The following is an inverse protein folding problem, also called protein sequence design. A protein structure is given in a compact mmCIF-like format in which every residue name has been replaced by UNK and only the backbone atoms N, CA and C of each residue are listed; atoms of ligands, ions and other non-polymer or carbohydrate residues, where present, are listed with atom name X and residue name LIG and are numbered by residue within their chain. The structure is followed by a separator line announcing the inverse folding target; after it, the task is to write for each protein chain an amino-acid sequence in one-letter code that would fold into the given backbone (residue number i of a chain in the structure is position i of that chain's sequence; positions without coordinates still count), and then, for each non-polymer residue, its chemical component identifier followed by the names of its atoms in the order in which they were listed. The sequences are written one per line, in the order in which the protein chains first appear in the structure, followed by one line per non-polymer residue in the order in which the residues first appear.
data_IF_130793217082
#
_entry.id   IF_130793217082
#
_cell.length_a   1.000
_cell.length_b   1.000
_cell.length_c   1.000
_cell.angle_alpha   90.00
_cell.angle_beta   90.00
_cell.angle_gamma   90.00
#
_symmetry.space_group_name_H-M   'P 1'
#
loop_
_entity.id
_entity.type
_entity.pdbx_description
1 polymer ?
#
# COMPACT_ATOMS: atom_id res chain seq x y z
N UNK A 1 -0.52 -4.25 0.81
CA UNK A 1 -0.26 -4.42 -0.38
C UNK A 1 0.38 -5.71 -0.27
N UNK A 2 0.94 -6.73 -1.03
CA UNK A 2 1.71 -8.36 -1.00
C UNK A 2 0.54 -8.98 -0.65
N UNK A 3 0.90 -10.37 -0.43
CA UNK A 3 0.40 -11.61 0.05
C UNK A 3 -0.82 -11.18 0.63
N UNK A 4 -2.11 -11.90 -0.02
CA UNK A 4 -3.65 -11.80 0.85
C UNK A 4 -3.00 -12.56 2.40
N UNK A 5 -3.60 -11.58 3.27
CA UNK A 5 -3.98 -12.75 4.44
C UNK A 5 -2.24 -12.76 5.34
N UNK A 6 -1.51 -11.98 4.99
CA UNK A 6 -0.23 -12.65 5.20
C UNK A 6 0.06 -11.94 7.12
N UNK A 7 -0.43 -10.78 7.31
CA UNK A 7 -0.85 -10.32 8.54
C UNK A 7 -1.54 -11.39 9.57
N UNK A 8 -2.61 -11.59 8.90
CA UNK A 8 -3.80 -12.70 9.82
C UNK A 8 -2.75 -13.65 10.61
N UNK A 9 -1.98 -14.34 8.95
CA UNK A 9 -1.16 -15.40 8.95
C UNK A 9 -0.24 -15.31 10.32
N UNK A 10 0.46 -14.58 10.15
CA UNK A 10 1.10 -13.87 11.27
C UNK A 10 1.20 -13.84 12.79
N UNK A 11 -0.19 -13.17 12.60
CA UNK A 11 -0.81 -12.63 13.92
C UNK A 11 -1.25 -14.43 14.83
N UNK A 12 -1.87 -15.26 13.70
CA UNK A 12 -2.00 -16.69 14.47
C UNK A 12 -1.31 -17.46 14.75
N UNK A 13 -0.06 -17.90 13.92
CA UNK A 13 0.84 -18.65 13.36
C UNK A 13 2.12 -18.81 13.94
N UNK A 14 2.75 -17.03 14.25
CA UNK A 14 4.00 -16.52 13.93
C UNK A 14 4.14 -15.02 14.78
N UNK A 15 3.50 -15.21 15.92
CA UNK A 15 2.95 -13.74 17.11
C UNK A 15 4.37 -13.40 17.11
N UNK A 16 5.37 -14.01 17.46
CA UNK A 16 6.88 -13.43 17.57
C UNK A 16 7.33 -13.06 16.88
N UNK A 17 7.03 -13.50 15.74
CA UNK A 17 7.97 -12.47 14.32
C UNK A 17 7.07 -11.24 14.16
N UNK A 18 6.15 -10.80 14.77
CA UNK A 18 6.14 -9.09 14.80
C UNK A 18 6.32 -8.63 15.61
N UNK A 19 7.17 -8.33 16.08
CA UNK A 19 7.88 -7.53 17.08
C UNK A 19 8.04 -5.79 16.53
N UNK A 20 7.40 -5.34 18.02
CA UNK A 20 7.86 -3.44 17.71
C UNK A 20 8.75 -3.17 18.29
N UNK A 21 9.88 -2.23 17.33
CA UNK A 21 11.15 -1.40 18.27
C UNK A 21 11.35 -0.72 17.66
N UNK A 22 11.96 0.34 18.89
CA UNK A 22 12.72 1.45 18.63
C UNK A 22 13.20 1.76 17.37
N UNK A 23 13.61 2.50 16.20
CA UNK A 23 14.28 2.67 14.95
C UNK A 23 16.10 2.83 15.78
N UNK A 24 15.93 3.20 16.88
CA UNK A 24 17.10 3.23 17.39
C UNK A 24 17.99 1.75 17.24
N UNK A 25 17.20 0.73 17.47
CA UNK A 25 18.02 -0.43 17.67
C UNK A 25 18.60 -1.17 16.34
N UNK A 26 18.17 -0.37 15.16
CA UNK A 26 18.53 -0.54 14.11
C UNK A 26 19.42 0.66 13.37
N UNK A 27 20.44 0.63 14.65
CA UNK A 27 21.29 1.89 14.22
C UNK A 27 22.72 1.70 13.79
N UNK A 28 23.02 1.97 12.95
CA UNK A 28 24.73 1.65 11.56
C UNK A 28 23.58 0.78 10.29
N UNK A 29 22.26 0.01 10.09
CA UNK A 29 21.95 -0.45 9.13
C UNK A 29 21.87 -0.15 8.08
N UNK A 30 21.96 -0.70 7.28
CA UNK A 30 21.80 -0.35 5.64
C UNK A 30 20.17 -0.86 5.55
N UNK A 31 19.61 0.17 4.77
CA UNK A 31 18.10 0.12 4.74
C UNK A 31 17.61 0.48 3.00
N UNK A 32 17.16 -0.50 2.62
CA UNK A 32 16.55 -0.63 1.45
C UNK A 32 14.86 0.11 1.37
N UNK A 33 14.90 0.77 0.72
CA UNK A 33 13.25 1.81 0.88
C UNK A 33 12.84 1.23 -0.72
N UNK A 34 11.71 0.70 -0.44
CA UNK A 34 10.73 1.00 -1.45
C UNK A 34 9.81 2.10 -1.63
N UNK A 35 10.38 3.26 -2.19
CA UNK A 35 10.28 4.51 -1.85
C UNK A 35 8.89 4.22 -2.92
N UNK A 36 8.26 4.11 -3.85
CA UNK A 36 7.17 4.28 -4.19
C UNK A 36 6.17 3.87 -4.08
N UNK A 37 6.28 2.85 -2.70
CA UNK A 37 4.83 2.72 -1.85
C UNK A 37 4.76 3.98 -1.07
N UNK A 38 5.93 4.37 -0.48
CA UNK A 38 5.81 5.45 0.21
C UNK A 38 5.72 7.08 -0.94
N UNK A 39 6.11 7.13 -1.62
CA UNK A 39 5.78 8.30 -2.58
C UNK A 39 4.12 8.36 -3.08
N UNK A 40 3.69 7.34 -2.97
CA UNK A 40 2.42 6.93 -3.35
C UNK A 40 1.60 7.39 -2.05
N UNK A 41 1.66 6.34 -0.82
CA UNK A 41 1.07 6.93 0.38
C UNK A 41 1.20 8.27 0.69
N UNK A 42 2.21 9.29 0.10
CA UNK A 42 2.39 10.81 1.11
C UNK A 42 1.97 11.60 -0.30
N UNK A 43 1.40 11.13 -1.47
CA UNK A 43 0.85 12.43 -2.07
C UNK A 43 -0.71 11.79 -2.05
N UNK A 44 -1.02 10.69 -1.36
CA UNK A 44 -2.81 10.57 -1.20
C UNK A 44 -3.23 10.98 0.04
N UNK A 45 -1.87 11.00 0.98
CA UNK A 45 -2.47 11.34 2.08
C UNK A 45 -2.31 13.11 2.43
N UNK A 46 -1.05 13.37 1.75
CA UNK A 46 -1.04 15.60 2.05
C UNK A 46 -1.13 15.67 0.82
N UNK A 47 -1.19 15.57 -0.18
CA UNK A 47 -1.35 15.80 -1.41
C UNK A 47 -0.42 16.52 -2.37
N UNK A 48 -0.43 16.59 -3.62
CA UNK A 48 0.44 16.92 -4.32
C UNK A 48 1.46 18.02 -4.32
N UNK A 49 1.19 19.26 -3.32
CA UNK A 49 1.77 20.20 -2.71
C UNK A 49 2.52 19.84 -1.50
N UNK A 50 2.59 18.73 -0.60
CA UNK A 50 2.67 18.94 0.55
C UNK A 50 3.81 17.47 0.94
N UNK A 51 3.51 16.14 -0.18
CA UNK A 51 3.91 14.98 0.33
C UNK A 51 5.79 15.11 0.76
N UNK A 52 6.64 16.10 -0.26
CA UNK A 52 7.67 16.10 0.33
C UNK A 52 8.08 16.28 1.74
N UNK A 53 7.12 17.16 2.82
CA UNK A 53 7.16 17.36 3.69
C UNK A 53 7.55 16.14 4.88
N UNK A 54 6.38 15.14 3.82
CA UNK A 54 6.47 13.74 4.72
C UNK A 54 7.51 12.99 4.11
N UNK A 55 8.45 12.92 2.96
CA UNK A 55 9.30 12.47 2.29
C UNK A 55 10.55 12.95 2.89
N UNK A 56 10.92 14.16 3.24
CA UNK A 56 12.01 14.29 4.23
C UNK A 56 11.74 14.34 5.28
N UNK A 57 10.76 14.01 6.55
CA UNK A 57 10.79 13.92 7.77
C UNK A 57 10.96 12.52 7.50
N UNK A 58 10.57 11.59 6.88
CA UNK A 58 10.88 10.38 6.88
C UNK A 58 12.08 10.10 6.78
N UNK A 59 13.29 10.68 6.15
CA UNK A 59 14.70 10.59 5.39
C UNK A 59 15.26 10.89 6.84
N UNK A 60 14.95 12.05 7.16
CA UNK A 60 15.46 12.65 8.54
C UNK A 60 15.29 11.92 9.54
N UNK A 61 14.00 11.37 9.81
CA UNK A 61 14.07 10.57 11.09
C UNK A 61 14.89 9.03 11.18
N UNK A 62 15.05 8.38 9.79
CA UNK A 62 15.70 7.47 9.85
C UNK A 62 16.97 8.13 10.05
N UNK A 63 17.41 8.64 9.32
CA UNK A 63 19.25 9.30 9.50
C UNK A 63 19.38 9.50 11.06
N UNK A 64 18.22 10.24 11.70
CA UNK A 64 18.60 10.71 13.36
C UNK A 64 18.71 9.83 13.98
N UNK A 65 18.21 8.37 14.15
CA UNK A 65 18.16 6.98 14.97
C UNK A 65 19.27 6.62 13.88
N UNK A 66 20.17 7.22 13.23
CA UNK A 66 21.64 6.31 12.32
C UNK A 66 21.39 5.36 11.50
N UNK A 67 20.47 5.49 10.92
CA UNK A 67 20.07 4.29 9.99
C UNK A 67 20.72 4.76 8.09
N UNK A 68 21.26 4.11 7.55
CA UNK A 68 21.62 4.30 6.43
C UNK A 68 20.43 3.90 5.49
N UNK A 69 19.90 4.79 4.86
CA UNK A 69 18.46 5.01 3.82
C UNK A 69 19.41 4.22 2.46
N UNK A 70 18.87 3.69 1.62
CA UNK A 70 19.12 3.36 0.43
C UNK A 70 17.75 3.78 -0.10
N UNK A 71 17.31 4.72 -0.94
CA UNK A 71 15.89 4.67 -2.10
C UNK A 71 15.80 4.13 -2.93
N UNK A 72 14.78 2.97 -3.27
CA UNK A 72 14.88 2.15 -4.56
C UNK A 72 13.20 2.35 -5.08
N UNK A 73 13.23 3.20 -6.81
CA UNK A 73 12.13 3.39 -7.18
C UNK A 73 11.77 2.25 -8.55
N UNK A 74 10.80 2.44 -8.34
CA UNK A 74 9.97 1.58 -9.56
C UNK A 74 10.77 1.31 -11.23
N UNK A 75 11.19 1.11 -12.11
CA UNK A 75 11.30 1.07 -13.26
C UNK A 75 10.25 1.22 -14.19
N UNK A 76 10.18 1.43 -15.40
CA UNK A 76 9.29 1.70 -16.54
C UNK A 76 8.87 0.23 -16.98
N UNK A 77 9.57 -0.97 -16.37
CA UNK A 77 8.54 -2.24 -17.01
C UNK A 77 8.17 -2.73 -16.04
N UNK A 78 6.81 -3.62 -16.01
CA UNK A 78 6.38 -4.27 -15.31
C UNK A 78 6.01 -5.58 -15.80
N UNK A 79 6.23 -6.97 -14.80
CA UNK A 79 5.72 -8.26 -15.06
C UNK A 79 4.56 -8.36 -15.72
N UNK A 80 4.32 -8.86 -16.78
CA UNK A 80 3.01 -9.19 -17.43
C UNK A 80 1.76 -9.82 -16.58
N UNK A 81 2.51 -10.37 -16.09
CA UNK A 81 1.48 -11.36 -14.40
C UNK A 81 0.85 -10.62 -13.84
N UNK A 82 1.24 -9.18 -13.76
CA UNK A 82 0.43 -8.34 -12.84
C UNK A 82 -0.66 -7.60 -14.02
N UNK A 83 -0.85 -8.23 -14.77
CA UNK A 83 -1.97 -7.46 -15.33
C UNK A 83 -3.51 -7.61 -15.11
N UNK A 84 -3.53 -8.16 -13.86
CA UNK A 84 -4.75 -8.92 -13.83
C UNK A 84 -5.29 -7.96 -12.18
N UNK A 85 -3.74 -7.60 -11.51
CA UNK A 85 -3.97 -6.80 -10.24
C UNK A 85 -4.10 -5.20 -10.93
N UNK A 86 -3.13 -5.04 -12.22
CA UNK A 86 -3.31 -3.47 -12.96
C UNK A 86 -4.51 -3.21 -13.02
N UNK A 87 -5.27 -4.36 -14.10
CA UNK A 87 -6.64 -3.95 -14.27
C UNK A 87 -7.92 -3.86 -13.43
N UNK A 88 -7.66 -4.58 -11.86
CA UNK A 88 -7.98 -4.30 -10.93
C UNK A 88 -8.32 -2.80 -10.00
N UNK A 89 -6.63 -2.67 -10.19
CA UNK A 89 -6.38 -1.23 -9.63
C UNK A 89 -7.09 -0.39 -11.06
N UNK A 90 -7.48 -0.73 -11.92
CA UNK A 90 -7.80 0.55 -12.79
C UNK A 90 -9.36 0.94 -12.98
N UNK A 91 -9.64 -0.40 -12.43
CA UNK A 91 -11.37 -0.28 -12.03
C UNK A 91 -11.85 -0.19 -10.93
N UNK A 92 -10.96 0.06 -9.62
CA UNK A 92 -11.06 0.99 -8.54
C UNK A 92 -11.19 2.10 -8.43
N UNK A 93 -9.91 2.95 -9.29
CA UNK A 93 -9.63 3.85 -9.76
C UNK A 93 -10.86 4.60 -10.74
N UNK A 94 -11.77 4.01 -11.09
CA UNK A 94 -12.89 4.12 -12.31
C UNK A 94 -13.90 4.64 -11.57
N UNK A 95 -13.85 3.76 -10.49
CA UNK A 95 -15.13 3.62 -10.00
C UNK A 95 -15.33 4.60 -8.35
N UNK A 96 -13.48 4.94 -7.94
CA UNK A 96 -13.44 6.31 -6.85
C UNK A 96 -13.99 7.52 -7.90
N UNK A 97 -13.40 7.55 -9.29
CA UNK A 97 -13.48 8.21 -10.17
C UNK A 97 -15.03 9.13 -10.44
N UNK A 98 -15.74 7.84 -10.90
CA UNK A 98 -17.25 8.43 -11.31
C UNK A 98 -17.78 8.91 -9.65
N UNK A 99 -17.70 7.99 -8.42
CA UNK A 99 -17.97 8.44 -7.32
C UNK A 99 -17.58 9.82 -7.05
N UNK A 100 -16.25 10.56 -7.32
CA UNK A 100 -16.22 11.56 -7.26
C UNK A 100 -16.88 12.60 -7.34
N UNK A 101 -17.51 12.67 -9.46
CA UNK A 101 -17.91 12.95 -10.24
C UNK A 101 -19.57 13.52 -9.44
N UNK A 102 -19.68 12.30 -8.83
CA UNK A 102 -21.31 12.16 -8.19
C UNK A 102 -21.65 13.12 -7.19
N UNK A 103 -20.26 13.39 -6.41
CA UNK A 103 -20.21 13.71 -5.25
C UNK A 103 -20.00 15.34 -5.24
N UNK A 104 -19.61 15.58 -6.21
CA UNK A 104 -19.21 17.22 -6.64
C UNK A 104 -20.73 17.81 -6.99
N UNK A 105 -21.48 16.66 -8.57
CA UNK A 105 -22.07 17.53 -8.88
C UNK A 105 -23.86 17.72 -7.66
N UNK A 106 -24.05 15.67 -6.51
CA UNK A 106 -24.73 16.70 -6.01
C UNK A 106 -24.17 18.10 -4.99
N UNK A 107 -22.86 17.90 -4.29
CA UNK A 107 -22.83 19.35 -3.64
C UNK A 107 -22.98 20.79 -4.43
N UNK A 108 -22.32 20.84 -4.87
CA UNK A 108 -22.79 21.97 -6.39
C UNK A 108 -24.79 22.17 -6.54
N UNK A 109 -25.48 20.86 -6.62
CA UNK A 109 -26.63 20.82 -6.77
C UNK A 109 -27.31 21.53 -5.43
N UNK A 110 -26.89 21.00 -4.05
CA UNK A 110 -27.33 21.44 -2.77
C UNK A 110 -27.15 22.84 -2.49
N UNK A 111 -25.81 23.64 -2.82
CA UNK A 111 -24.76 24.89 -2.98
C UNK A 111 -26.03 25.47 -3.14
N UNK A 112 -26.47 25.42 -5.23
CA UNK A 112 -27.06 26.30 -5.88
C UNK A 112 -28.33 26.34 -5.27
N UNK A 113 -28.90 25.14 -5.03
CA UNK A 113 -30.74 25.12 -4.79
C UNK A 113 -30.64 25.98 -2.98
N UNK A 114 -29.77 25.85 -2.03
CA UNK A 114 -30.19 25.81 -0.19
C UNK A 114 -29.41 27.04 -0.08
N UNK A 115 -28.01 27.00 -0.38
CA UNK A 115 -27.20 28.20 0.09
C UNK A 115 -27.32 29.62 -0.92
N UNK A 116 -27.10 29.17 -2.22
CA UNK A 116 -26.68 30.24 -2.80
C UNK A 116 -28.16 31.28 -3.48
N UNK A 117 -29.22 31.03 -2.66
CA UNK A 117 -30.68 31.37 -3.12
C UNK A 117 -30.66 33.64 -2.57
N UNK A 118 -31.19 33.59 -3.15
CA UNK A 118 -30.97 35.46 -2.79
C UNK A 118 -32.36 35.36 -1.85
N UNK A 119 -31.81 36.24 -0.99
CA UNK A 119 -32.68 36.33 0.28
C UNK A 119 -34.37 36.85 -0.21
N UNK A 120 -34.14 37.58 -1.63
CA UNK A 120 -35.54 38.33 -2.41
C UNK A 120 -35.65 37.95 -3.25
N UNK A 121 -37.16 38.04 -4.13
CA UNK A 121 -37.50 37.51 -5.19
C UNK A 121 -37.29 38.92 -5.37
N UNK A 122 -37.49 38.74 -7.14
CA UNK A 122 -37.59 40.02 -7.80
C UNK A 122 -38.57 41.12 -7.79
N UNK A 123 -39.44 40.38 -7.32
CA UNK A 123 -40.66 41.44 -6.77
C UNK A 123 -40.40 41.54 -5.04
N UNK A 124 -39.42 41.63 -4.24
CA UNK A 124 -39.18 41.94 -3.55
C UNK A 124 -39.61 41.03 -2.15
N UNK A 125 -40.25 39.80 -2.29
CA UNK A 125 -40.80 39.13 -1.77
C UNK A 125 -39.74 37.86 -0.75
N UNK A 126 -39.90 37.99 0.26
CA UNK A 126 -38.76 37.01 0.78
C UNK A 126 -38.85 35.53 0.04
N UNK A 127 -37.54 34.81 -0.46
CA UNK A 127 -37.48 33.62 -1.16
C UNK A 127 -37.93 32.55 -0.07
N UNK A 128 -38.40 31.43 -0.60
CA UNK A 128 -39.35 30.49 0.59
C UNK A 128 -38.16 29.43 0.07
N UNK A 129 -37.36 28.97 1.21
CA UNK A 129 -36.25 28.26 1.10
C UNK A 129 -37.07 26.90 0.47
N UNK A 130 -36.63 26.09 -0.32
CA UNK A 130 -37.02 24.76 -1.12
C UNK A 130 -36.42 23.63 0.23
N UNK A 131 -37.80 22.51 -0.19
CA UNK A 131 -37.72 21.59 1.00
C UNK A 131 -36.47 20.87 0.77
N UNK A 132 -35.82 20.22 1.74
CA UNK A 132 -34.60 19.13 1.69
C UNK A 132 -35.77 17.92 1.48
N UNK A 133 -36.39 17.45 0.14
CA UNK A 133 -37.26 16.15 0.04
C UNK A 133 -36.40 15.11 0.32
N UNK A 134 -36.99 13.78 1.08
CA UNK A 134 -36.57 12.33 1.44
C UNK A 134 -35.97 11.76 0.24
N UNK A 135 -36.58 12.01 -0.82
CA UNK A 135 -35.67 11.40 -2.15
C UNK A 135 -34.49 11.96 -2.15
N UNK A 136 -34.00 13.40 -2.30
CA UNK A 136 -32.71 14.06 -1.93
C UNK A 136 -31.87 13.74 -0.64
N UNK A 137 -32.42 13.22 0.54
CA UNK A 137 -31.70 12.89 1.79
C UNK A 137 -30.96 11.39 1.50
N UNK A 138 -32.34 10.66 0.65
CA UNK A 138 -31.51 8.96 0.46
C UNK A 138 -30.74 9.07 -0.42
N UNK A 139 -30.43 10.04 -1.61
CA UNK A 139 -29.67 9.81 -2.51
C UNK A 139 -28.25 10.64 -1.87
N UNK A 140 -28.14 11.55 -1.03
CA UNK A 140 -27.16 12.34 -0.02
C UNK A 140 -26.50 10.90 1.08
N UNK A 141 -27.76 10.06 1.24
CA UNK A 141 -27.22 9.03 2.40
C UNK A 141 -26.47 7.69 1.55
N UNK A 142 -27.10 7.10 0.50
CA UNK A 142 -26.07 6.22 -0.56
C UNK A 142 -25.02 6.99 -0.55
N UNK A 143 -24.30 7.82 -1.30
CA UNK A 143 -23.72 8.89 -1.76
C UNK A 143 -22.68 8.88 -0.35
N UNK A 144 -22.52 9.14 0.75
CA UNK A 144 -21.85 9.27 2.13
C UNK A 144 -21.79 7.52 3.09
N UNK A 145 -23.24 7.09 2.90
CA UNK A 145 -23.00 5.71 3.57
C UNK A 145 -22.37 4.50 2.94
N UNK A 146 -21.88 4.42 1.34
CA UNK A 146 -20.93 3.33 1.05
C UNK A 146 -19.59 3.45 1.51
N UNK A 147 -18.83 4.87 2.17
CA UNK A 147 -17.84 4.96 2.84
C UNK A 147 -17.99 4.07 4.33
N UNK A 148 -18.84 4.22 4.75
CA UNK A 148 -19.05 3.34 6.34
C UNK A 148 -18.88 1.72 5.96
N UNK A 149 -19.40 1.12 5.19
CA UNK A 149 -19.10 -0.39 5.06
C UNK A 149 -17.93 -0.60 5.38
N UNK A 150 -16.18 0.24 5.09
CA UNK A 150 -15.26 -0.35 4.41
C UNK A 150 -14.58 -0.07 5.98
N UNK A 151 -14.91 0.20 6.82
CA UNK A 151 -14.38 0.85 8.05
C UNK A 151 -15.38 -0.14 9.50
N UNK A 152 -15.29 -1.07 9.44
CA UNK A 152 -15.59 -1.58 10.98
C UNK A 152 -15.30 -0.43 12.33
N UNK A 153 -16.19 0.35 12.34
CA UNK A 153 -16.59 1.33 13.58
C UNK A 153 -17.57 1.98 13.70
N UNK A 154 -18.31 1.12 14.64
CA UNK A 154 -19.78 1.67 15.29
C UNK A 154 -19.93 3.04 15.26
N UNK A 155 -19.96 4.09 14.35
CA UNK A 155 -20.04 5.26 14.48
C UNK A 155 -21.50 5.36 13.95
N UNK A 156 -22.19 5.78 15.21
CA UNK A 156 -24.20 6.09 14.90
C UNK A 156 -24.19 6.68 13.71
N UNK A 157 -25.33 6.49 13.53
CA UNK A 157 -26.08 7.37 11.92
C UNK A 157 -26.15 8.16 12.65
N UNK A 158 -25.27 9.50 12.02
CA UNK A 158 -25.84 10.63 11.92
C UNK A 158 -26.50 11.01 11.14
N UNK A 159 -27.69 11.58 12.01
CA UNK A 159 -28.83 12.01 12.11
C UNK A 159 -28.29 13.38 10.89
N UNK A 160 -28.19 13.91 9.62
CA UNK A 160 -28.21 15.01 8.72
C UNK A 160 -29.40 15.42 8.92
N UNK A 161 -28.85 16.68 10.53
CA UNK A 161 -30.48 17.34 10.15
C UNK A 161 -30.56 19.03 9.65
N UNK A 162 -29.62 18.70 8.70
CA UNK A 162 -29.57 20.34 7.56
C UNK A 162 -28.73 19.58 6.46
N UNK A 163 -29.22 20.68 5.68
CA UNK A 163 -28.51 20.44 3.86
C UNK A 163 -26.51 20.69 4.14
N UNK A 164 -26.57 22.45 5.14
CA UNK A 164 -25.24 22.50 5.31
C UNK A 164 -24.34 21.40 5.66
N UNK A 165 -24.25 20.20 6.99
CA UNK A 165 -23.82 19.26 7.58
C UNK A 165 -23.46 18.37 5.67
N UNK A 166 -24.36 17.94 5.42
CA UNK A 166 -24.58 17.08 4.23
C UNK A 166 -23.33 17.85 2.92
N UNK A 167 -23.45 19.20 2.86
CA UNK A 167 -22.54 19.17 2.17
C UNK A 167 -20.95 19.81 3.01
N UNK A 168 -20.61 19.71 3.85
CA UNK A 168 -19.72 19.58 4.49
C UNK A 168 -19.26 17.85 4.34
N UNK A 169 -19.88 17.04 4.69
CA UNK A 169 -19.73 15.55 4.77
C UNK A 169 -19.04 15.49 2.71
N UNK A 170 -20.08 15.80 2.25
CA UNK A 170 -19.45 15.65 1.05
C UNK A 170 -18.24 16.55 0.30
N UNK A 171 -18.17 17.57 0.93
CA UNK A 171 -17.09 18.07 0.39
C UNK A 171 -15.26 17.54 1.56
N UNK A 172 -15.78 16.93 2.46
CA UNK A 172 -14.35 15.86 3.23
C UNK A 172 -14.31 14.47 2.11
N UNK A 173 -15.86 14.16 1.75
CA UNK A 173 -15.50 12.99 0.43
C UNK A 173 -14.66 12.94 -0.88
N UNK A 174 -14.91 14.20 -0.92
CA UNK A 174 -14.64 15.07 -2.56
C UNK A 174 -13.12 15.44 -2.45
N UNK A 175 -12.63 15.77 -1.15
CA UNK A 175 -11.39 16.17 -0.69
C UNK A 175 -10.39 14.73 -0.48
N UNK A 176 -11.02 13.41 -0.32
CA UNK A 176 -10.12 12.28 0.01
C UNK A 176 -10.55 11.72 -1.31
N UNK A 177 -11.27 11.83 -2.18
CA UNK A 177 -11.86 11.11 -3.67
C UNK A 177 -10.59 11.94 -4.53
N UNK A 178 -10.33 12.60 -4.64
CA UNK A 178 -9.57 13.67 -5.17
C UNK A 178 -8.12 13.39 -5.09
N UNK A 179 -7.59 13.45 -3.65
CA UNK A 179 -6.50 12.57 -3.56
C UNK A 179 -6.15 11.12 -4.28
N UNK A 180 -7.29 10.56 -3.99
CA UNK A 180 -7.15 8.91 -4.53
C UNK A 180 -7.20 8.60 -5.77
N UNK A 181 -7.75 9.93 -6.58
CA UNK A 181 -8.05 9.48 -8.41
C UNK A 181 -6.56 10.31 -8.70
N UNK A 182 -5.78 11.19 -7.53
CA UNK A 182 -5.11 11.76 -8.57
C UNK A 182 -3.62 10.97 -9.22
N UNK A 183 -3.37 11.33 -10.42
CA UNK A 183 -2.54 10.23 -10.77
C UNK A 183 -1.01 11.07 -10.52
N UNK A 184 -0.04 9.87 -9.97
CA UNK A 184 1.39 9.88 -9.90
C UNK A 184 2.02 9.73 -11.11
N UNK A 185 2.52 10.88 -11.43
CA UNK A 185 3.20 10.79 -12.77
C UNK A 185 4.81 10.49 -12.55
N UNK A 186 5.64 10.62 -13.74
CA UNK A 186 6.92 10.58 -13.44
C UNK A 186 7.84 11.85 -12.89
N UNK A 187 7.12 13.42 -12.87
CA UNK A 187 7.32 14.48 -12.19
C UNK A 187 7.12 13.76 -10.28
N UNK A 188 6.87 13.79 -9.94
CA UNK A 188 7.00 13.04 -8.73
C UNK A 188 8.12 12.00 -8.23
N UNK A 189 7.93 11.17 -9.21
CA UNK A 189 9.76 10.49 -8.87
C UNK A 189 11.03 11.58 -9.13
N UNK A 190 10.90 11.91 -10.06
CA UNK A 190 12.17 13.24 -10.59
C UNK A 190 11.70 14.29 -9.74
N UNK A 191 10.96 15.08 -8.91
CA UNK A 191 11.55 15.65 -7.62
C UNK A 191 12.06 15.00 -6.37
N UNK A 192 11.22 13.78 -5.94
CA UNK A 192 12.12 12.63 -4.69
C UNK A 192 13.33 12.58 -5.25
N UNK A 193 14.02 12.48 -7.08
CA UNK A 193 15.06 12.20 -7.30
C UNK A 193 16.34 13.70 -6.75
N UNK A 194 15.56 14.60 -6.58
CA UNK A 194 16.27 15.72 -7.04
C UNK A 194 16.95 16.24 -5.28
N UNK A 195 15.53 15.69 -4.42
CA UNK A 195 15.70 16.14 -3.32
C UNK A 195 16.82 15.19 -2.45
N UNK A 196 17.02 13.56 -2.96
CA UNK A 196 17.91 12.72 -2.36
C UNK A 196 19.12 12.84 -2.68
N UNK A 197 19.37 13.69 -4.09
CA UNK A 197 20.53 13.97 -4.71
C UNK A 197 21.22 14.94 -3.50
N UNK A 198 20.20 16.03 -3.04
CA UNK A 198 20.84 16.97 -2.72
C UNK A 198 21.09 16.69 -1.02
N UNK A 199 20.26 15.79 -0.10
CA UNK A 199 20.25 14.71 1.16
C UNK A 199 21.16 14.18 0.82
N UNK A 200 22.56 14.18 0.05
CA UNK A 200 23.43 12.94 -0.17
C UNK A 200 23.11 11.23 0.39
N UNK A 201 21.91 11.10 -0.10
CA UNK A 201 21.12 9.40 0.17
C UNK A 201 21.35 9.17 -1.31
N UNK A 202 21.50 8.08 -1.22
CA UNK A 202 21.78 6.49 -2.77
C UNK A 202 20.21 6.56 -2.87
N UNK A 203 20.62 6.51 -4.17
CA UNK A 203 18.69 5.98 -4.81
C UNK A 203 19.50 5.09 -6.22
N UNK A 204 18.60 3.64 -6.57
CA UNK A 204 18.04 3.49 -7.56
C UNK A 204 16.90 3.17 -8.51
N UNK A 205 17.11 3.22 -9.69
CA UNK A 205 15.91 3.05 -10.19
C UNK A 205 15.85 0.95 -10.83
N UNK A 206 14.83 0.66 -10.09
CA UNK A 206 15.13 -0.90 -10.83
C UNK A 206 14.87 -1.08 -12.20
N UNK A 207 14.78 -2.19 -13.08
CA UNK A 207 14.82 -2.96 -14.03
C UNK A 207 13.38 -2.70 -14.37
N UNK A 208 12.60 -3.33 -12.98
CA UNK A 208 11.04 -3.90 -13.10
C UNK A 208 10.57 -3.56 -11.41
N UNK A 209 10.46 -4.00 -10.60
CA UNK A 209 9.68 -3.03 -9.30
C UNK A 209 11.08 -3.50 -8.19
N UNK A 210 10.94 -2.16 -7.42
CA UNK A 210 11.57 -1.39 -6.37
C UNK A 210 11.87 -2.79 -5.36
N UNK A 211 10.67 -3.59 -4.78
CA UNK A 211 10.50 -4.63 -4.00
C UNK A 211 11.65 -5.56 -4.32
N UNK A 212 11.66 -6.33 -5.70
CA UNK A 212 12.74 -7.06 -6.50
C UNK A 212 13.68 -6.73 -5.93
N UNK A 213 14.38 -5.72 -6.25
CA UNK A 213 15.42 -4.75 -6.00
C UNK A 213 15.92 -4.81 -4.93
N UNK A 214 15.09 -4.15 -3.85
CA UNK A 214 15.23 -4.37 -2.31
C UNK A 214 15.63 -5.82 -1.71
N UNK A 215 14.63 -6.78 -2.52
CA UNK A 215 14.90 -8.20 -1.81
C UNK A 215 16.26 -8.78 -1.86
N UNK A 216 16.76 -8.40 -3.14
CA UNK A 216 17.69 -8.93 -4.03
C UNK A 216 18.77 -8.44 -3.15
N UNK A 217 19.01 -7.10 -2.91
CA UNK A 217 19.91 -6.18 -2.21
C UNK A 217 19.92 -7.05 -0.34
N UNK A 218 18.95 -7.41 0.18
CA UNK A 218 19.08 -7.97 1.27
C UNK A 218 19.42 -9.27 1.34
N UNK A 219 19.03 -10.03 0.34
CA UNK A 219 19.24 -11.25 0.15
C UNK A 219 21.12 -11.88 0.31
N UNK A 220 21.71 -10.63 -0.82
CA UNK A 220 23.00 -10.61 -0.93
C UNK A 220 23.80 -9.61 -0.19
N UNK A 221 23.27 -9.76 1.28
CA UNK A 221 24.14 -9.01 1.81
C UNK A 221 24.52 -7.16 1.61
N UNK A 222 23.87 -6.82 0.57
CA UNK A 222 24.19 -5.48 0.02
C UNK A 222 23.34 -4.30 1.26
N UNK A 223 22.45 -5.19 1.81
CA UNK A 223 21.50 -4.07 2.69
C UNK A 223 21.44 -5.07 4.04
N UNK A 224 20.99 -4.23 5.18
CA UNK A 224 20.77 -5.17 6.45
C UNK A 224 19.46 -5.76 6.90
N UNK A 225 18.37 -4.24 5.89
CA UNK A 225 16.93 -4.55 5.69
C UNK A 225 16.25 -4.26 4.98
N UNK A 226 14.75 -4.30 4.65
CA UNK A 226 14.21 -3.59 3.36
C UNK A 226 13.02 -2.59 4.40
N UNK A 227 12.82 -1.65 4.04
CA UNK A 227 11.54 -1.08 4.70
C UNK A 227 10.73 -0.42 3.31
N UNK A 228 9.59 -1.38 3.39
CA UNK A 228 8.29 -1.38 2.57
C UNK A 228 7.15 -1.98 3.82
N UNK A 229 5.88 -1.47 3.67
CA UNK A 229 4.72 -1.86 3.23
C UNK A 229 4.28 -3.32 2.80
N UNK A 230 5.06 -3.51 1.65
CA UNK A 230 4.67 -4.95 0.79
C UNK A 230 5.21 -5.96 1.32
N UNK A 231 4.18 -7.07 1.65
CA UNK A 231 4.63 -8.42 1.84
C UNK A 231 5.01 -9.42 1.40
N UNK A 232 5.10 -8.75 -0.10
CA UNK A 232 5.77 -9.60 -0.95
C UNK A 232 7.17 -9.96 -1.29
N UNK A 233 7.88 -8.64 -0.10
CA UNK A 233 9.32 -9.14 0.10
C UNK A 233 9.84 -10.50 0.39
N UNK A 234 8.86 -10.54 2.08
CA UNK A 234 9.03 -11.71 2.71
C UNK A 234 9.48 -13.33 1.67
N UNK A 235 8.78 -13.90 0.94
CA UNK A 235 8.58 -14.52 0.03
C UNK A 235 9.98 -14.10 -0.79
N UNK A 236 10.63 -13.67 -1.29
CA UNK A 236 11.59 -13.57 -1.96
C UNK A 236 12.71 -13.89 -0.96
N UNK A 237 12.94 -13.79 -0.15
CA UNK A 237 13.66 -14.82 1.13
C UNK A 237 14.45 -13.21 1.59
N UNK A 238 13.84 -12.30 1.65
CA UNK A 238 14.55 -11.05 2.61
C UNK A 238 14.38 -11.10 4.19
N UNK A 239 15.41 -11.40 4.77
CA UNK A 239 15.73 -12.00 6.26
C UNK A 239 14.91 -10.87 7.66
N UNK A 240 15.20 -9.58 6.69
CA UNK A 240 14.15 -8.53 7.83
C UNK A 240 13.68 -7.80 7.04
N UNK A 241 12.43 -7.35 7.14
CA UNK A 241 11.43 -6.65 6.36
C UNK A 241 11.18 -5.90 7.99
N UNK A 242 11.17 -4.55 7.61
CA UNK A 242 10.38 -3.02 8.64
C UNK A 242 9.74 -2.63 7.82
N UNK A 243 8.13 -2.73 8.66
CA UNK A 243 7.35 -2.11 8.53
C UNK A 243 6.80 -0.86 9.33
N UNK A 244 6.09 0.32 9.27
CA UNK A 244 5.42 1.43 9.63
C UNK A 244 4.13 0.82 9.23
N UNK A 245 3.36 0.30 10.77
CA UNK A 245 2.02 -0.14 10.48
C UNK A 245 0.88 1.22 10.61
N UNK A 246 1.36 2.33 11.29
CA UNK A 246 0.76 3.78 10.76
C UNK A 246 1.63 4.73 10.84
N UNK A 247 1.74 5.54 9.64
CA UNK A 247 2.80 6.45 9.32
C UNK A 247 2.15 7.62 9.82
N UNK A 248 2.25 7.73 11.09
CA UNK A 248 2.27 8.68 11.57
C UNK A 248 3.60 9.52 11.59
N UNK A 249 3.57 10.58 11.41
CA UNK A 249 4.61 12.12 11.30
C UNK A 249 5.81 11.81 12.38
N UNK A 250 5.02 11.09 13.59
CA UNK A 250 5.78 11.28 15.22
C UNK A 250 6.54 9.91 15.54
N UNK A 251 6.16 8.53 14.91
CA UNK A 251 6.41 7.37 15.23
C UNK A 251 7.85 7.21 15.20
N UNK A 252 8.75 7.10 15.82
CA UNK A 252 10.38 6.41 16.01
C UNK A 252 10.38 5.07 16.18
N UNK A 253 9.01 4.03 16.21
CA UNK A 253 8.83 2.98 16.16
C UNK A 253 8.49 2.20 14.95
N UNK A 254 8.61 0.94 14.74
CA UNK A 254 8.99 0.04 13.76
C UNK A 254 8.20 -1.64 13.96
N UNK A 255 7.59 -1.91 13.43
CA UNK A 255 7.60 -3.16 13.08
C UNK A 255 8.47 -4.26 12.29
N UNK A 256 9.48 -4.90 13.04
CA UNK A 256 10.37 -5.97 11.94
C UNK A 256 9.84 -7.05 12.40
N UNK A 257 9.88 -8.05 11.07
CA UNK A 257 9.64 -9.12 10.73
C UNK A 257 10.69 -9.83 10.40
N UNK A 258 11.13 -10.89 11.11
CA UNK A 258 12.38 -11.57 11.11
C UNK A 258 11.88 -13.01 9.92
N UNK A 259 12.13 -13.24 8.88
CA UNK A 259 11.99 -14.38 8.08
C UNK A 259 12.78 -15.69 8.78
N UNK A 260 12.99 -15.87 9.20
CA UNK A 260 14.40 -17.00 9.68
C UNK A 260 12.92 -17.13 11.33
N UNK A 261 12.30 -16.37 11.98
CA UNK A 261 11.48 -16.95 12.80
C UNK A 261 9.88 -16.52 12.39
N UNK A 262 9.83 -16.29 10.99
CA UNK A 262 8.35 -16.49 10.20
C UNK A 262 8.51 -17.94 10.06
N UNK A 263 9.45 -18.20 9.52
CA UNK A 263 9.40 -19.47 8.86
C UNK A 263 9.74 -21.25 9.72
N UNK A 264 10.28 -20.68 11.32
CA UNK A 264 10.64 -21.37 12.24
C UNK A 264 9.09 -21.75 13.03
N UNK A 265 8.53 -20.38 13.20
CA UNK A 265 7.11 -20.52 13.83
C UNK A 265 5.97 -21.72 12.99
N UNK A 266 6.42 -20.99 11.70
CA UNK A 266 5.52 -22.06 10.74
C UNK A 266 5.71 -23.64 10.07
N UNK A 267 7.07 -24.19 11.47
CA UNK A 267 7.51 -24.90 10.29
C UNK A 267 7.88 -25.43 9.06
N UNK A 268 7.87 -23.92 8.60
CA UNK A 268 8.48 -24.20 7.00
C UNK A 268 9.72 -23.88 6.44
N UNK A 269 10.41 -24.01 4.97
CA UNK A 269 10.96 -24.21 4.72
C UNK A 269 10.59 -22.86 3.70
N UNK A 270 11.81 -21.89 3.20
CA UNK A 270 11.48 -20.73 2.22
C UNK A 270 10.59 -21.46 0.88
N UNK A 271 10.49 -22.56 0.06
CA UNK A 271 10.18 -22.49 -0.83
C UNK A 271 8.79 -22.93 -0.19
N UNK A 272 8.50 -24.38 1.02
CA UNK A 272 7.25 -24.16 1.06
C UNK A 272 6.66 -23.05 1.33
N UNK A 273 7.22 -22.35 1.92
CA UNK A 273 6.37 -20.57 2.69
C UNK A 273 6.21 -20.06 1.21
N UNK A 274 7.13 -19.80 0.39
CA UNK A 274 6.72 -19.05 -1.06
C UNK A 274 5.25 -20.24 -1.71
N UNK A 275 5.61 -21.35 -1.88
CA UNK A 275 3.81 -21.84 -1.63
C UNK A 275 3.05 -21.53 -1.03
N UNK A 276 2.64 -21.32 -0.17
CA UNK A 276 2.25 -20.72 0.79
C UNK A 276 1.72 -19.56 0.53
N UNK A 277 2.43 -18.86 0.48
CA UNK A 277 2.57 -17.49 -0.24
C UNK A 277 1.67 -17.43 -2.21
N UNK A 278 1.48 -18.25 -2.24
CA UNK A 278 1.09 -18.19 -3.92
C UNK A 278 -0.03 -18.88 -3.53
N UNK A 279 -0.43 -19.93 -2.83
CA UNK A 279 -1.75 -20.27 -2.34
C UNK A 279 -2.62 -19.26 -2.01
N UNK A 280 -2.18 -18.69 -0.49
CA UNK A 280 -2.90 -17.40 -0.55
C UNK A 280 -3.14 -16.41 -1.12
N UNK A 281 -2.52 -16.11 -2.59
CA UNK A 281 -2.58 -15.46 -3.73
C UNK A 281 -1.67 -14.11 -3.12
N UNK A 282 -0.53 -13.63 -4.54
CA UNK A 282 0.09 -12.62 -4.77
C UNK A 282 -0.14 -11.87 -5.47
N UNK A 283 0.12 -10.53 -6.32
CA UNK A 283 -0.04 -10.06 -7.03
C UNK A 283 -0.05 -10.68 -8.57
N UNK A 284 0.68 -11.61 -8.91
CA UNK A 284 0.92 -12.43 -9.91
C UNK A 284 -0.35 -13.64 -10.27
N UNK A 285 -0.93 -13.59 -9.48
CA UNK A 285 -2.09 -14.98 -9.86
C UNK A 285 -3.44 -14.39 -8.58
N UNK A 286 -4.34 -15.40 -8.67
CA UNK A 286 -5.81 -15.08 -8.24
C UNK A 286 -5.75 -16.13 -7.42
N UNK A 287 -7.32 -16.24 -6.43
CA UNK A 287 -7.46 -17.03 -5.79
C UNK A 287 -8.24 -17.88 -6.20
N UNK A 288 -7.75 -19.01 -5.49
CA UNK A 288 -8.51 -20.46 -6.73
C UNK A 288 -9.41 -21.19 -5.22
N UNK A 289 -10.27 -22.30 -5.58
CA UNK A 289 -11.32 -23.32 -4.94
C UNK A 289 -10.50 -24.61 -4.69
N UNK A 290 -10.56 -24.88 -4.08
CA UNK A 290 -10.20 -26.57 -3.26
C UNK A 290 -11.22 -27.07 -2.64
N UNK A 291 -10.55 -28.28 -1.77
CA UNK A 291 -11.75 -28.63 -0.90
C UNK A 291 -10.47 -28.69 0.61
N UNK A 292 -10.73 -28.65 1.27
CA UNK A 292 -10.04 -28.47 2.66
C UNK A 292 -9.97 -29.94 2.85
N UNK A 293 -8.27 -29.85 3.66
CA UNK A 293 -7.63 -31.27 3.85
C UNK A 293 -8.60 -31.94 4.78
N UNK A 294 -9.30 -31.04 5.61
CA UNK A 294 -9.83 -31.91 7.09
C UNK A 294 -10.48 -32.99 7.02
N UNK A 295 -10.83 -33.91 6.39
CA UNK A 295 -11.13 -34.79 5.66
C UNK A 295 -12.99 -34.91 5.57
N UNK A 296 -13.53 -33.59 5.78
CA UNK A 296 -15.36 -33.42 5.49
C UNK A 296 -14.90 -34.07 4.58
N UNK A 297 -16.23 -34.36 4.04
CA UNK A 297 -16.58 -34.33 2.42
C UNK A 297 -17.74 -33.06 2.72
N UNK A 298 -16.99 -32.54 1.71
CA UNK A 298 -17.54 -31.15 1.37
C UNK A 298 -17.80 -31.78 -0.09
N UNK A 299 -19.34 -31.31 -0.49
CA UNK A 299 -20.10 -31.70 -1.72
C UNK A 299 -19.84 -30.50 -3.01
N UNK A 300 -18.71 -29.73 -2.77
CA UNK A 300 -18.39 -28.81 -3.45
C UNK A 300 -17.09 -27.68 -3.08
N UNK A 301 -16.38 -27.15 -3.92
CA UNK A 301 -14.53 -27.07 -3.42
C UNK A 301 -15.22 -25.56 -3.29
N UNK A 302 -14.48 -24.64 -2.22
CA UNK A 302 -14.54 -23.81 -1.73
C UNK A 302 -13.50 -22.50 -1.97
N UNK A 303 -13.78 -21.43 -1.47
CA UNK A 303 -12.60 -20.20 -2.15
C UNK A 303 -11.33 -20.96 -0.69
N UNK A 304 -10.28 -20.90 -1.34
CA UNK A 304 -8.95 -21.50 -0.01
C UNK A 304 -8.53 -19.87 0.31
N UNK A 305 -9.37 -20.19 1.67
CA UNK A 305 -8.44 -19.07 2.32
C UNK A 305 -7.32 -19.38 3.35
N UNK A 306 -6.88 -18.63 4.29
CA UNK A 306 -5.88 -18.54 5.53
C UNK A 306 -6.03 -20.02 5.98
N UNK A 307 -6.58 -20.38 6.55
CA UNK A 307 -6.85 -21.93 7.46
C UNK A 307 -6.57 -23.32 6.34
N UNK A 308 -7.41 -22.93 5.02
CA UNK A 308 -6.74 -24.22 4.21
C UNK A 308 -5.30 -23.98 3.48
N UNK A 309 -5.22 -22.87 2.96
CA UNK A 309 -3.79 -23.03 2.26
C UNK A 309 -2.63 -23.23 3.42
N UNK A 310 -2.80 -22.49 4.60
CA UNK A 310 -1.86 -23.08 5.75
C UNK A 310 -1.80 -24.91 5.86
N UNK A 311 -3.05 -25.07 6.42
CA UNK A 311 -3.27 -26.64 6.42
C UNK A 311 -2.86 -27.55 5.50
N UNK A 312 -3.15 -27.15 4.49
CA UNK A 312 -2.42 -27.90 3.18
C UNK A 312 -1.21 -27.84 2.83
N UNK A 313 -0.20 -26.89 2.97
CA UNK A 313 1.08 -26.43 2.96
C UNK A 313 1.78 -27.83 4.06
N UNK A 314 1.30 -27.70 4.79
CA UNK A 314 1.75 -27.99 6.18
C UNK A 314 1.61 -29.44 5.94
N UNK A 315 0.60 -29.76 5.34
CA UNK A 315 0.15 -31.53 5.03
C UNK A 315 0.85 -31.82 4.07
N UNK A 316 1.15 -31.32 2.93
CA UNK A 316 1.54 -32.05 1.76
C UNK A 316 2.80 -31.15 1.56
N UNK A 317 2.93 -30.10 1.76
CA UNK A 317 4.43 -29.49 1.34
C UNK A 317 4.36 -28.89 0.17
N UNK A 318 4.15 -29.33 -0.56
CA UNK A 318 4.27 -28.38 -1.98
C UNK A 318 2.91 -28.66 -2.78
N UNK A 319 2.95 -27.23 -3.76
CA UNK A 319 1.80 -27.31 -4.18
C UNK A 319 1.48 -28.67 -5.67
N UNK A 320 2.26 -29.02 -6.01
CA UNK A 320 2.34 -30.44 -6.84
C UNK A 320 1.67 -31.26 -5.83
N UNK A 321 2.17 -31.72 -4.41
CA UNK A 321 1.39 -32.55 -4.04
C UNK A 321 -0.10 -32.15 -3.58
N UNK A 322 -0.52 -31.30 -3.07
CA UNK A 322 -1.65 -30.51 -2.80
C UNK A 322 -2.57 -30.36 -4.03
N UNK A 323 -2.04 -30.79 -5.38
CA UNK A 323 -2.84 -30.36 -6.38
C UNK A 323 -4.02 -30.91 -6.24
N UNK A 324 -4.77 -32.61 -5.92
CA UNK A 324 -5.67 -33.41 -6.05
C UNK A 324 -6.60 -32.72 -5.04
N UNK A 325 -6.28 -31.95 -4.85
CA UNK A 325 -7.53 -30.71 -3.48
C UNK A 325 -7.87 -29.75 -3.95
N UNK A 326 -7.51 -29.37 -4.83
CA UNK A 326 -7.28 -27.91 -5.57
C UNK A 326 -8.43 -28.04 -7.26
N UNK A 327 -9.60 -27.72 -7.11
CA UNK A 327 -10.32 -27.90 -8.19
C UNK A 327 -9.84 -27.27 -9.85
N UNK A 328 -9.02 -26.14 -9.97
CA UNK A 328 -8.46 -25.52 -11.01
C UNK A 328 -6.97 -25.23 -10.43
N UNK A 329 -6.02 -25.87 -10.79
CA UNK A 329 -4.75 -25.02 -10.70
C UNK A 329 -3.61 -24.55 -11.33
N UNK A 330 -4.04 -23.99 -12.35
CA UNK A 330 -3.80 -23.27 -13.67
C UNK A 330 -4.16 -21.50 -13.58
N UNK A 331 -5.05 -21.14 -12.75
CA UNK A 331 -5.15 -20.07 -12.41
C UNK A 331 -3.84 -19.35 -10.80
N UNK A 332 -2.81 -20.60 -10.30
CA UNK A 332 -1.93 -20.11 -9.36
C UNK A 332 -0.65 -19.36 -10.90
N UNK A 333 -1.16 -20.46 -11.53
CA UNK A 333 0.58 -20.06 -12.33
C UNK A 333 1.82 -20.37 -11.60
N UNK A 334 1.44 -21.45 -10.47
CA UNK A 334 2.42 -21.51 -9.67
C UNK A 334 3.69 -21.60 -9.86
N UNK A 335 4.64 -22.17 -10.74
CA UNK A 335 5.89 -22.48 -10.94
C UNK A 335 6.00 -20.87 -11.38
N UNK A 336 5.46 -20.36 -12.52
CA UNK A 336 6.20 -18.55 -12.64
C UNK A 336 6.09 -17.98 -11.95
N UNK A 337 4.77 -17.82 -10.62
CA UNK A 337 5.06 -17.26 -9.54
C UNK A 337 6.52 -17.72 -8.45
N UNK A 338 6.95 -18.74 -8.48
CA UNK A 338 8.17 -19.16 -7.25
C UNK A 338 9.45 -18.53 -8.73
N UNK A 339 9.37 -18.23 -9.66
CA UNK A 339 10.16 -17.38 -10.41
C UNK A 339 10.30 -16.10 -10.11
N UNK A 340 9.07 -15.44 -9.93
CA UNK A 340 8.91 -14.10 -10.32
C UNK A 340 9.13 -13.33 -8.10
N UNK A 341 8.91 -14.23 -7.50
CA UNK A 341 8.78 -14.29 -5.98
C UNK A 341 10.65 -14.66 -5.53
N UNK A 342 11.21 -14.90 -6.45
CA UNK A 342 12.60 -15.32 -6.24
C UNK A 342 13.59 -14.05 -6.44
N UNK A 343 14.20 -13.64 -5.88
CA UNK A 343 14.94 -12.99 -6.13
C UNK A 343 16.11 -12.42 -7.77
N UNK A 344 15.81 -11.30 -8.62
CA UNK A 344 15.88 -11.38 -9.72
C UNK A 344 17.95 -11.70 -9.63
N UNK A 345 18.35 -12.68 -10.71
CA UNK A 345 19.73 -13.24 -10.50
C UNK A 345 20.73 -11.90 -11.61
N UNK A 346 20.35 -11.02 -12.22
CA UNK A 346 20.78 -10.36 -12.60
C UNK A 346 20.51 -8.82 -12.42
N UNK A 347 20.89 -7.85 -12.03
CA UNK A 347 20.30 -6.31 -11.27
C UNK A 347 21.25 -5.78 -11.87
N UNK A 348 21.26 -4.48 -11.85
CA UNK A 348 22.15 -3.30 -11.98
C UNK A 348 23.19 -3.34 -10.80
N UNK A 349 23.16 -3.65 -9.87
CA UNK A 349 23.55 -3.65 -8.48
C UNK A 349 24.89 -4.27 -8.37
N UNK A 350 24.36 -5.71 -9.42
CA UNK A 350 25.64 -6.53 -9.47
C UNK A 350 26.90 -5.85 -9.84
N UNK A 351 26.79 -5.32 -10.69
CA UNK A 351 27.92 -4.57 -11.36
C UNK A 351 28.32 -3.33 -10.81
N UNK A 352 27.84 -2.76 -9.86
CA UNK A 352 28.14 -1.67 -9.10
C UNK A 352 28.60 -2.34 -7.57
N UNK A 353 29.57 -2.92 -7.24
CA UNK A 353 30.24 -2.98 -6.18
C UNK A 353 30.06 -2.62 -4.93
N UNK A 354 29.86 -0.99 -4.99
CA UNK A 354 30.46 -0.29 -3.63
C UNK A 354 29.13 0.68 -3.87
N UNK A 355 28.08 0.34 -2.68
CA UNK A 355 26.82 1.48 -2.74
C UNK A 355 27.56 2.03 -1.83
N UNK A 356 27.79 3.46 -2.37
CA UNK A 356 27.91 4.26 -1.67
C UNK A 356 26.94 4.94 -0.47
N UNK A 357 26.70 4.54 0.59
CA UNK A 357 25.41 4.95 1.78
C UNK A 357 25.48 6.07 1.73
N UNK A 358 26.52 7.17 1.95
CA UNK A 358 26.62 8.67 2.22
C UNK A 358 27.61 9.28 1.52
N UNK A 359 27.07 10.16 0.91
CA UNK A 359 27.69 11.67 0.28
C UNK A 359 27.31 12.52 0.81
N UNK A 360 27.97 13.86 1.29
CA UNK A 360 28.07 14.82 2.03
C UNK A 360 26.60 15.80 0.94
N UNK A 361 25.62 16.29 2.41
CA UNK A 361 24.85 16.91 1.98
C UNK A 361 25.37 18.69 1.33
N UNK A 362 24.31 18.25 0.04
CA UNK A 362 24.59 19.71 -0.36
C UNK A 362 22.98 20.96 -0.07
N UNK A 363 24.10 21.61 0.79
CA UNK A 363 23.40 22.60 1.45
C UNK A 363 22.89 23.84 0.75
N UNK A 364 23.73 23.84 0.15
CA UNK A 364 23.13 25.17 -1.14
C UNK A 364 21.49 24.65 -2.02
N UNK A 365 21.90 23.44 -2.29
CA UNK A 365 20.85 22.63 -3.45
C UNK A 365 20.00 22.38 -1.97
N UNK A 366 19.73 22.13 -1.16
CA UNK A 366 18.91 21.30 -0.38
C UNK A 366 17.76 23.09 -0.20
N UNK A 367 18.68 23.80 0.16
CA UNK A 367 18.02 25.06 0.14
C UNK A 367 17.35 25.73 -0.87
N UNK A 368 17.53 25.60 -2.03
CA UNK A 368 16.87 25.61 -3.02
C UNK A 368 16.17 24.66 -3.21
N UNK A 369 15.75 23.66 -3.20
CA UNK A 369 14.42 22.76 -3.24
C UNK A 369 13.12 22.95 -2.26
N UNK A 370 14.00 23.16 -0.80
CA UNK A 370 12.88 23.16 -0.13
C UNK A 370 12.07 24.89 -0.21
N UNK A 371 13.04 26.19 -1.20
CA UNK A 371 12.49 26.73 -1.20
C UNK A 371 11.43 26.99 -2.46
N UNK A 372 11.65 25.94 -3.45
CA UNK A 372 11.02 25.64 -4.71
C UNK A 372 10.03 25.15 -4.48
N UNK A 373 9.81 24.01 -3.74
CA UNK A 373 8.99 23.11 -3.03
C UNK A 373 8.08 23.84 -1.74
N UNK A 374 8.33 24.39 -1.32
CA UNK A 374 7.98 25.29 -0.29
C UNK A 374 7.60 23.99 1.22
N UNK A 375 9.02 23.09 1.25
CA UNK A 375 8.76 22.52 2.18
C UNK A 375 8.95 23.22 3.30
N UNK A 376 7.88 22.49 4.52
CA UNK A 376 8.30 23.14 5.82
C UNK A 376 8.92 22.30 6.88
#
# INVERSE_FOLDING_TARGET
MGIQDMYPLLKEHAPHALSKYHLSTFRGWRVAIDISIFLYKYVRSSGPERWLDQFVLLLCTLKKHGLRPICIFDGDTQPIEKAGEQERRRCELQKATSRLKQCIEMRNTLQERYINIPLLNPDGTLFEEPEFTKELKAECKILIGEERSTEKKERTVTNYYNVSDVIASLSEIITRLDRQTMPITKEYRDRGIELLKAMGISYFIADGEAEGLCAYMSVNGLVDCVLTEDSDVLPYGTPFMLAFKDLGVHQESVYCLSLDVILESLELNLNEFRDLCILLSCDYNSRIKGFPPDGKKYKKPVCIGLKHAYTMIKEYRTLEAASNFIEDIEPLKYQRCRELLSPPKNSIVANNAKIETHKDIDTDALREIITKYKIS
#
